data_IF_680766828525
#
_entry.id   IF_680766828525
#
_cell.length_a   1.000
_cell.length_b   1.000
_cell.length_c   1.000
_cell.angle_alpha   90.00
_cell.angle_beta   90.00
_cell.angle_gamma   90.00
#
_symmetry.space_group_name_H-M   'P 1'
#
loop_
_entity.id
_entity.type
_entity.pdbx_description
1 polymer ?
#
# COMPACT_ATOMS: atom_id res chain seq x y z
N UNK A 1 7.99 13.58 -27.43
CA UNK A 1 8.69 12.45 -27.62
C UNK A 1 7.81 11.30 -27.49
N UNK A 2 7.89 10.89 -28.78
CA UNK A 2 6.91 9.39 -29.27
C UNK A 2 7.28 8.17 -28.58
N UNK A 3 6.47 7.86 -27.79
CA UNK A 3 6.09 6.64 -27.52
C UNK A 3 5.73 5.95 -28.48
N UNK A 4 6.64 4.88 -29.26
CA UNK A 4 6.23 4.07 -30.13
C UNK A 4 4.93 3.41 -30.06
N UNK A 5 4.00 3.05 -30.74
CA UNK A 5 3.08 2.86 -31.01
C UNK A 5 2.45 0.91 -30.71
N UNK A 6 4.01 0.72 -31.05
CA UNK A 6 4.27 -0.78 -30.88
C UNK A 6 4.14 -1.53 -29.80
N UNK A 7 4.60 -0.58 -28.76
CA UNK A 7 4.93 -0.78 -27.46
C UNK A 7 2.81 -1.06 -26.80
N UNK A 8 2.54 -0.28 -27.15
CA UNK A 8 1.22 -0.45 -26.68
C UNK A 8 0.13 -1.95 -27.10
N UNK A 9 1.09 -1.96 -28.70
CA UNK A 9 0.19 -3.06 -28.97
C UNK A 9 0.85 -4.44 -28.59
N UNK A 10 1.99 -4.33 -28.05
CA UNK A 10 2.80 -5.53 -27.70
C UNK A 10 2.16 -5.83 -26.10
N UNK A 11 1.51 -4.63 -25.25
CA UNK A 11 1.30 -4.99 -23.76
C UNK A 11 -0.29 -5.60 -24.04
N UNK A 12 -1.07 -5.08 -25.14
CA UNK A 12 -2.64 -5.66 -25.62
C UNK A 12 -2.16 -6.91 -26.23
N UNK A 13 -1.29 -7.73 -26.62
CA UNK A 13 -1.05 -9.08 -26.91
C UNK A 13 -0.98 -10.22 -26.12
N UNK A 14 0.22 -9.41 -24.96
CA UNK A 14 0.63 -10.12 -23.95
C UNK A 14 -0.72 -10.70 -23.20
N UNK A 15 -1.21 -9.90 -22.66
CA UNK A 15 -2.43 -9.34 -21.72
C UNK A 15 -3.77 -10.61 -21.63
N UNK A 16 -3.96 -10.93 -23.31
CA UNK A 16 -5.19 -11.88 -24.00
C UNK A 16 -4.81 -13.21 -24.14
N UNK A 17 -3.77 -13.95 -23.82
CA UNK A 17 -2.94 -15.19 -23.88
C UNK A 17 -3.00 -16.47 -23.32
N UNK A 18 -2.62 -15.75 -21.95
CA UNK A 18 -2.29 -16.06 -21.01
C UNK A 18 -3.54 -16.27 -19.66
N UNK A 19 -4.19 -15.80 -19.52
CA UNK A 19 -5.36 -15.55 -18.95
C UNK A 19 -6.12 -16.32 -19.24
N UNK A 20 -6.30 -17.17 -20.28
CA UNK A 20 -7.71 -17.54 -20.52
C UNK A 20 -7.77 -19.28 -20.69
N UNK A 21 -6.84 -19.69 -19.65
CA UNK A 21 -6.87 -21.07 -18.83
C UNK A 21 -6.97 -20.86 -17.54
N UNK A 22 -6.90 -19.67 -16.71
CA UNK A 22 -7.24 -19.78 -15.38
C UNK A 22 -8.80 -19.82 -14.87
N UNK A 23 -9.06 -20.38 -13.30
CA UNK A 23 -10.81 -19.89 -13.20
C UNK A 23 -10.75 -18.49 -12.43
N UNK A 24 -12.11 -18.14 -13.11
CA UNK A 24 -12.39 -16.50 -12.86
C UNK A 24 -13.08 -16.42 -11.38
N UNK A 25 -13.08 -16.35 -10.42
CA UNK A 25 -13.29 -16.18 -8.83
C UNK A 25 -14.54 -15.07 -8.89
N UNK A 26 -14.11 -14.10 -8.91
CA UNK A 26 -14.53 -13.05 -9.18
C UNK A 26 -15.16 -12.09 -10.26
N UNK A 27 -15.99 -11.15 -10.59
CA UNK A 27 -16.58 -10.50 -11.38
C UNK A 27 -16.21 -8.87 -10.30
N UNK A 28 -15.84 -8.16 -10.99
CA UNK A 28 -15.68 -6.72 -10.36
C UNK A 28 -17.31 -5.70 -10.66
N UNK A 29 -17.70 -5.54 -9.82
CA UNK A 29 -19.16 -4.69 -9.79
C UNK A 29 -18.30 -3.05 -9.15
N UNK A 30 -17.60 -2.89 -8.38
CA UNK A 30 -17.30 -1.28 -7.97
C UNK A 30 -15.65 -2.00 -7.34
N UNK A 31 -14.95 -0.81 -7.82
CA UNK A 31 -13.24 -0.95 -7.18
C UNK A 31 -13.27 0.70 -6.10
N UNK A 32 -14.85 1.28 -5.75
CA UNK A 32 -14.44 2.58 -4.64
C UNK A 32 -12.86 3.62 -5.56
N UNK A 33 -12.56 3.67 -4.68
CA UNK A 33 -11.51 5.07 -4.68
C UNK A 33 -10.18 4.11 -5.90
N UNK A 34 -9.53 2.83 -5.35
CA UNK A 34 -8.85 2.46 -5.79
C UNK A 34 -8.62 0.85 -5.87
N UNK A 35 -8.34 -0.06 -6.55
CA UNK A 35 -7.81 -1.19 -6.10
C UNK A 35 -6.72 -2.08 -6.96
N UNK A 36 -5.80 -2.44 -6.32
CA UNK A 36 -4.72 -2.97 -6.76
C UNK A 36 -4.21 -4.39 -6.37
N UNK A 37 -3.63 -4.91 -7.30
CA UNK A 37 -3.16 -6.76 -6.99
C UNK A 37 -1.34 -5.98 -6.66
N UNK A 38 -1.47 -6.69 -5.12
CA UNK A 38 0.16 -6.49 -4.58
C UNK A 38 0.39 -7.64 -3.88
N UNK A 39 2.01 -7.70 -4.07
CA UNK A 39 2.28 -9.26 -2.82
C UNK A 39 3.72 -8.41 -2.22
N UNK A 40 4.32 -9.02 -1.91
CA UNK A 40 5.60 -8.75 -1.17
C UNK A 40 6.65 -7.47 -1.72
N UNK A 41 6.43 -7.09 -3.08
CA UNK A 41 7.38 -6.54 -4.39
C UNK A 41 8.71 -6.69 -4.82
N UNK A 42 9.15 -6.05 -5.60
CA UNK A 42 10.30 -6.43 -6.51
C UNK A 42 11.49 -6.34 -5.80
N UNK A 43 12.55 -7.58 -5.37
CA UNK A 43 13.41 -7.41 -4.68
C UNK A 43 14.93 -7.27 -5.80
N UNK A 44 15.41 -6.70 -5.55
CA UNK A 44 17.08 -6.78 -6.16
C UNK A 44 17.15 -6.47 -7.03
N UNK A 45 15.75 -5.27 -7.65
CA UNK A 45 16.02 -4.29 -8.80
C UNK A 45 16.40 -2.85 -9.16
N UNK A 46 16.57 -2.09 -7.70
CA UNK A 46 16.95 -1.21 -7.74
C UNK A 46 18.18 -0.82 -8.66
N UNK A 47 18.73 -2.11 -8.81
CA UNK A 47 20.20 -1.38 -9.96
C UNK A 47 19.74 -0.91 -11.24
N UNK A 48 18.48 -1.44 -11.72
CA UNK A 48 18.00 -1.17 -13.11
C UNK A 48 16.90 -0.25 -12.72
N UNK A 49 16.83 0.62 -11.78
CA UNK A 49 15.98 2.11 -12.07
C UNK A 49 14.53 1.32 -11.59
N UNK A 50 13.84 0.47 -10.81
CA UNK A 50 12.81 -0.07 -10.60
C UNK A 50 12.90 0.15 -8.87
N UNK A 51 11.44 0.56 -8.71
CA UNK A 51 11.06 0.15 -7.00
C UNK A 51 10.41 -0.77 -6.60
N UNK A 52 10.58 -0.91 -5.30
CA UNK A 52 9.90 -2.67 -4.78
C UNK A 52 8.54 -2.47 -4.96
N UNK A 53 7.59 -1.48 -4.73
CA UNK A 53 6.37 -1.61 -4.96
C UNK A 53 5.72 -2.62 -3.64
N UNK A 54 4.71 -3.33 -3.88
CA UNK A 54 4.40 -4.08 -3.16
C UNK A 54 3.26 -3.49 -1.77
N UNK A 55 3.00 -4.68 -1.00
CA UNK A 55 1.62 -4.36 -0.15
C UNK A 55 2.07 -3.17 0.55
N UNK A 56 1.63 -1.91 1.27
CA UNK A 56 2.50 -0.87 2.09
C UNK A 56 1.93 -1.27 3.63
N UNK A 57 0.65 -2.20 3.97
CA UNK A 57 0.97 -2.48 5.50
C UNK A 57 1.12 -4.22 5.18
N UNK A 58 2.29 -4.82 5.23
CA UNK A 58 2.79 -6.23 5.53
C UNK A 58 2.08 -6.62 6.31
N UNK A 59 1.82 -6.27 7.93
CA UNK A 59 1.46 -7.49 8.53
C UNK A 59 0.04 -7.81 8.00
N UNK A 60 -0.86 -7.00 7.38
CA UNK A 60 -2.09 -7.18 7.53
C UNK A 60 -2.59 -7.93 5.56
N UNK A 61 -1.10 -7.68 5.02
CA UNK A 61 -1.40 -8.71 3.82
C UNK A 61 -0.84 -10.03 4.32
N UNK A 62 0.01 -9.91 4.87
CA UNK A 62 0.56 -11.74 5.61
C UNK A 62 -0.60 -12.46 6.45
N UNK A 63 -1.23 -11.52 6.98
CA UNK A 63 -2.66 -11.96 7.95
C UNK A 63 -3.81 -12.43 6.79
N UNK A 64 -3.89 -11.51 6.21
CA UNK A 64 -5.18 -12.08 5.28
C UNK A 64 -4.46 -13.14 4.14
N UNK A 65 -3.25 -13.45 3.70
CA UNK A 65 -3.01 -15.22 3.48
C UNK A 65 -3.22 -15.93 4.66
N UNK A 66 -2.21 -15.78 5.18
CA UNK A 66 -2.34 -16.88 6.35
C UNK A 66 -3.98 -17.22 6.95
N UNK A 67 -4.90 -16.78 6.78
CA UNK A 67 -6.19 -17.07 7.08
C UNK A 67 -6.44 -17.96 5.95
N UNK A 68 -6.54 -17.67 5.34
CA UNK A 68 -7.25 -18.79 3.78
C UNK A 68 -5.91 -19.75 3.18
N UNK A 69 -4.67 -19.93 4.40
CA UNK A 69 -4.40 -20.88 4.09
C UNK A 69 -3.28 -20.57 3.01
N UNK A 70 -2.75 -19.49 2.32
CA UNK A 70 -2.00 -19.18 1.49
C UNK A 70 -0.47 -19.18 1.79
N UNK A 71 0.69 -18.63 0.88
CA UNK A 71 2.02 -18.39 0.97
C UNK A 71 1.76 -17.57 1.75
N UNK A 72 2.44 -16.84 2.69
CA UNK A 72 2.68 -15.66 3.02
C UNK A 72 2.95 -14.57 1.57
N UNK A 73 3.25 -14.79 0.65
CA UNK A 73 3.74 -13.87 -0.88
C UNK A 73 2.89 -13.97 -1.35
N UNK A 74 1.42 -14.78 -1.18
CA UNK A 74 0.46 -14.45 -2.33
C UNK A 74 0.08 -13.40 -2.47
N UNK A 75 -0.37 -13.07 -4.20
CA UNK A 75 -0.94 -12.16 -4.53
C UNK A 75 -2.23 -11.63 -3.57
N UNK A 76 -2.60 -10.38 -2.89
CA UNK A 76 -4.09 -9.91 -2.90
C UNK A 76 -4.87 -8.57 -3.21
N UNK A 77 -5.81 -8.49 -2.90
CA UNK A 77 -6.24 -7.27 -3.66
C UNK A 77 -6.21 -6.17 -2.22
N UNK A 78 -5.18 -4.80 -2.69
CA UNK A 78 -5.01 -3.74 -1.66
C UNK A 78 -6.69 -2.78 -2.14
N UNK A 79 -7.07 -2.32 -0.98
CA UNK A 79 -8.31 -1.86 -1.25
C UNK A 79 -7.99 -0.58 -0.82
N UNK A 80 -8.06 0.56 -1.45
CA UNK A 80 -7.83 2.46 -0.59
C UNK A 80 -9.01 2.67 -0.28
N UNK A 81 -9.58 2.89 1.12
CA UNK A 81 -10.46 3.45 1.54
C UNK A 81 -12.30 2.81 0.82
N UNK A 82 -11.72 1.42 1.37
CA UNK A 82 -13.25 0.90 0.89
C UNK A 82 -13.81 0.61 -0.86
N UNK A 83 -15.00 0.52 -0.63
CA UNK A 83 -16.17 0.97 -1.73
C UNK A 83 -16.09 -0.58 -2.50
N UNK A 84 -15.44 -1.48 -2.43
CA UNK A 84 -14.85 -2.65 -3.53
C UNK A 84 -16.60 -3.46 -3.59
N UNK A 85 -16.84 -3.65 -4.55
CA UNK A 85 -17.88 -4.72 -4.92
C UNK A 85 -17.52 -5.94 -5.55
N UNK A 86 -17.87 -7.10 -5.33
CA UNK A 86 -17.50 -8.25 -6.00
C UNK A 86 -18.81 -9.18 -6.05
N UNK A 87 -18.88 -9.87 -7.63
CA UNK A 87 -19.70 -11.01 -7.52
C UNK A 87 -18.70 -12.18 -7.63
N UNK A 88 -19.71 -13.71 -6.82
CA UNK A 88 -18.80 -14.29 -7.01
C UNK A 88 -19.08 -15.54 -7.91
N UNK A 89 -18.34 -15.54 -8.86
CA UNK A 89 -18.22 -16.62 -9.75
C UNK A 89 -17.92 -18.46 -10.14
N UNK A 90 -17.17 -18.28 -8.57
CA UNK A 90 -16.82 -19.80 -8.33
C UNK A 90 -16.27 -20.13 -7.10
N UNK A 91 -17.22 -20.75 -6.63
CA UNK A 91 -17.23 -21.11 -4.96
C UNK A 91 -15.71 -20.80 -4.39
N UNK A 92 -15.36 -19.98 -3.02
CA UNK A 92 -13.96 -19.28 -2.80
C UNK A 92 -14.28 -18.96 -1.72
N UNK A 93 -13.24 -19.12 -0.84
CA UNK A 93 -12.50 -18.88 0.62
C UNK A 93 -12.01 -17.69 0.63
N UNK A 94 -12.45 -16.66 1.34
CA UNK A 94 -11.63 -14.83 1.52
C UNK A 94 -11.06 -14.68 2.98
N UNK A 95 -10.16 -13.72 3.03
CA UNK A 95 -10.72 -13.01 4.62
C UNK A 95 -9.99 -11.56 3.88
N UNK A 96 -10.90 -10.91 4.46
CA UNK A 96 -10.30 -9.56 4.84
C UNK A 96 -9.99 -9.13 5.85
N UNK A 97 -8.36 -8.20 6.20
CA UNK A 97 -7.65 -7.84 7.08
C UNK A 97 -7.30 -6.12 6.41
N UNK A 98 -6.59 -5.54 7.80
CA UNK A 98 -5.83 -3.78 7.39
C UNK A 98 -7.06 -3.00 8.23
N UNK A 99 -8.04 -2.13 7.57
CA UNK A 99 -8.68 -1.34 8.25
C UNK A 99 -9.73 -1.98 8.80
N UNK A 100 -10.50 -0.94 9.57
CA UNK A 100 -11.80 -1.34 10.60
C UNK A 100 -12.91 -0.87 9.71
N UNK A 101 -13.36 -2.27 8.18
CA UNK A 101 -14.63 -1.36 7.42
C UNK A 101 -15.47 -2.64 8.12
N UNK A 102 -16.65 -2.37 7.35
CA UNK A 102 -17.88 -3.56 7.45
C UNK A 102 -17.84 -3.88 6.25
N UNK A 103 -18.04 -5.65 5.65
CA UNK A 103 -18.01 -6.90 5.46
C UNK A 103 -19.63 -7.02 5.84
N UNK A 104 -19.96 -6.74 4.25
CA UNK A 104 -21.38 -7.59 3.71
C UNK A 104 -21.40 -8.18 2.73
N UNK A 105 -22.17 -9.72 3.05
CA UNK A 105 -22.15 -10.66 2.04
C UNK A 105 -23.58 -10.53 1.72
N UNK A 106 -23.71 -10.83 0.47
CA UNK A 106 -25.48 -10.90 -0.07
C UNK A 106 -25.42 -12.32 -0.76
N UNK A 107 -25.95 -12.95 0.38
CA UNK A 107 -26.20 -14.57 0.01
C UNK A 107 -26.92 -15.04 -1.14
N UNK A 108 -26.53 -15.14 -2.66
CA UNK A 108 -27.88 -16.00 -2.98
C UNK A 108 -29.14 -16.11 -2.64
N UNK A 109 -29.28 -17.52 -1.27
CA UNK A 109 -30.19 -17.98 -1.05
C UNK A 109 -30.57 -17.20 -0.02
N UNK A 110 -29.89 -16.40 1.31
CA UNK A 110 -30.51 -16.83 2.35
C UNK A 110 -30.23 -14.87 2.71
N UNK A 111 -30.12 -14.07 2.34
CA UNK A 111 -30.09 -12.50 1.86
C UNK A 111 -28.59 -12.03 2.22
N UNK A 112 -28.51 -10.92 2.69
CA UNK A 112 -27.76 -10.15 3.12
C UNK A 112 -27.49 -10.12 4.83
N UNK A 113 -25.78 -10.36 5.21
CA UNK A 113 -25.53 -10.81 6.46
C UNK A 113 -24.37 -9.33 6.33
N UNK A 114 -23.68 -9.12 7.58
CA UNK A 114 -22.57 -8.76 7.77
C UNK A 114 -21.63 -9.97 8.46
N UNK A 115 -20.27 -10.21 7.68
CA UNK A 115 -19.13 -10.74 8.33
C UNK A 115 -18.41 -10.37 8.83
N UNK A 116 -17.60 -11.04 9.58
CA UNK A 116 -16.44 -10.60 10.21
C UNK A 116 -14.68 -10.64 9.55
N UNK A 117 -14.42 -9.43 9.94
CA UNK A 117 -12.57 -9.14 9.66
C UNK A 117 -12.52 -10.36 10.01
N UNK A 118 -11.26 -10.48 9.50
CA UNK A 118 -9.74 -11.35 9.79
C UNK A 118 -10.51 -12.68 10.19
N UNK A 119 -11.08 -13.08 9.49
CA UNK A 119 -12.01 -14.95 9.77
C UNK A 119 -11.92 -15.35 8.02
N UNK A 120 -11.66 -16.86 7.98
CA UNK A 120 -12.11 -17.19 6.38
C UNK A 120 -13.73 -17.14 6.30
N UNK A 121 -13.93 -16.72 5.27
CA UNK A 121 -15.20 -16.76 4.74
C UNK A 121 -15.55 -17.00 3.45
N UNK A 122 -16.65 -18.24 3.69
CA UNK A 122 -16.76 -19.43 2.75
C UNK A 122 -17.95 -18.52 1.79
N UNK A 123 -17.82 -19.05 0.21
CA UNK A 123 -18.46 -17.77 -0.19
C UNK A 123 -19.31 -19.09 -1.48
N UNK A 124 -20.51 -18.98 -1.74
CA UNK A 124 -21.06 -19.75 -3.46
C UNK A 124 -20.74 -18.83 -4.58
N UNK A 125 -21.04 -19.91 -5.57
CA UNK A 125 -21.93 -19.40 -6.53
C UNK A 125 -22.82 -18.35 -7.04
N UNK A 126 -22.56 -17.18 -7.14
CA UNK A 126 -23.67 -15.68 -7.43
C UNK A 126 -23.87 -14.96 -5.94
N UNK A 127 -22.96 -15.13 -5.21
CA UNK A 127 -23.27 -14.55 -4.10
C UNK A 127 -22.45 -13.11 -4.08
N UNK A 128 -22.73 -11.82 -3.82
CA UNK A 128 -22.00 -10.40 -3.60
C UNK A 128 -21.23 -10.33 -2.03
N UNK A 129 -19.86 -9.46 -2.54
CA UNK A 129 -19.47 -9.05 -1.05
C UNK A 129 -19.34 -7.38 -1.70
N UNK A 130 -19.51 -7.06 -0.29
CA UNK A 130 -19.51 -5.29 -0.46
C UNK A 130 -18.36 -5.02 0.92
N UNK A 131 -17.76 -4.02 0.58
CA UNK A 131 -16.32 -3.37 1.48
C UNK A 131 -17.37 -2.05 1.78
N UNK A 132 -17.31 -1.67 2.78
CA UNK A 132 -17.80 -0.44 3.02
C UNK A 132 -16.64 0.40 3.05
N UNK A 133 -16.65 1.88 3.67
CA UNK A 133 -15.70 2.37 3.81
C UNK A 133 -14.82 2.28 5.51
N UNK A 134 -14.05 2.69 5.85
CA UNK A 134 -13.20 1.96 6.62
C UNK A 134 -13.55 3.19 7.75
N UNK A 135 -14.00 2.78 9.16
CA UNK A 135 -14.37 3.91 10.19
C UNK A 135 -12.83 4.33 10.67
N UNK A 136 -12.17 3.42 10.79
CA UNK A 136 -10.81 3.25 11.34
C UNK A 136 -9.62 2.96 10.55
N UNK A 137 -8.35 3.57 9.89
CA UNK A 137 -7.26 2.99 9.08
C UNK A 137 -8.03 3.82 7.81
N UNK A 138 -6.84 2.87 6.85
CA UNK A 138 -7.35 3.48 5.46
C UNK A 138 -7.06 2.41 4.40
N UNK A 139 -6.58 1.33 4.43
CA UNK A 139 -6.34 -0.01 3.13
C UNK A 139 -6.70 -0.81 4.05
N UNK A 140 -7.49 -2.02 3.24
CA UNK A 140 -7.76 -3.45 3.20
C UNK A 140 -7.55 -4.17 2.39
N UNK A 141 -6.72 -5.64 3.01
CA UNK A 141 -6.72 -6.37 2.06
C UNK A 141 -7.20 -7.55 2.19
N UNK A 142 -7.73 -8.11 0.88
CA UNK A 142 -8.52 -9.31 0.33
C UNK A 142 -7.92 -10.35 -0.66
N UNK A 143 -7.54 -11.35 0.75
CA UNK A 143 -6.80 -12.93 -0.11
C UNK A 143 -7.76 -13.36 -0.41
N UNK A 144 -7.28 -14.61 -1.22
CA UNK A 144 -8.51 -15.49 -1.66
C UNK A 144 -7.29 -16.99 -1.36
N UNK A 145 -8.22 -18.22 -1.11
CA UNK A 145 -7.50 -19.44 -0.86
C UNK A 145 -7.36 -19.59 -2.27
N UNK A 146 -5.75 -20.05 -2.48
CA UNK A 146 -5.20 -20.38 -3.94
C UNK A 146 -4.77 -19.15 -4.19
N UNK A 147 -4.69 -17.88 -4.03
CA UNK A 147 -4.28 -16.81 -4.60
C UNK A 147 -4.84 -15.97 -5.50
N UNK A 148 -4.43 -14.96 -6.55
CA UNK A 148 -4.54 -14.09 -6.87
C UNK A 148 -3.84 -13.97 -8.42
N UNK A 149 -3.99 -14.78 -9.16
CA UNK A 149 -3.40 -14.59 -10.62
C UNK A 149 -3.14 -13.35 -11.39
N UNK A 150 -2.34 -12.82 -11.19
CA UNK A 150 -1.38 -11.83 -12.40
C UNK A 150 -0.23 -12.06 -13.15
N UNK A 151 -0.54 -11.03 -14.05
CA UNK A 151 1.38 -11.67 -14.60
C UNK A 151 2.59 -10.80 -13.79
N UNK A 152 3.51 -11.75 -13.36
CA UNK A 152 4.86 -11.28 -13.05
C UNK A 152 5.55 -10.40 -13.35
N UNK A 153 6.04 -8.97 -13.12
CA UNK A 153 7.01 -8.30 -14.02
C UNK A 153 8.27 -7.98 -13.06
N UNK A 154 9.31 -9.03 -13.36
CA UNK A 154 10.60 -8.75 -12.88
C UNK A 154 10.18 -9.20 -10.98
N UNK A 155 9.95 -10.58 -11.32
CA UNK A 155 9.47 -11.76 -9.91
C UNK A 155 8.76 -11.37 -9.45
N UNK A 156 7.42 -9.95 -9.64
CA UNK A 156 6.48 -9.50 -8.89
C UNK A 156 5.00 -9.05 -9.62
N UNK A 157 3.63 -9.74 -9.19
CA UNK A 157 2.69 -9.05 -9.89
C UNK A 157 2.30 -7.68 -9.25
N UNK A 158 3.00 -6.98 -8.46
CA UNK A 158 2.37 -5.92 -7.48
C UNK A 158 2.77 -4.61 -8.56
N UNK A 159 1.50 -3.64 -8.43
CA UNK A 159 1.74 -2.33 -9.33
C UNK A 159 2.48 -1.54 -8.39
N UNK A 160 3.39 -0.59 -9.67
CA UNK A 160 4.16 0.60 -9.10
C UNK A 160 3.26 1.53 -9.68
N UNK A 161 2.86 2.31 -8.46
CA UNK A 161 2.23 4.06 -9.19
C UNK A 161 2.88 4.91 -10.10
N UNK A 162 4.36 5.11 -9.58
CA UNK A 162 5.55 6.13 -9.95
C UNK A 162 5.85 5.16 -11.03
N UNK A 163 6.45 4.48 -11.41
CA UNK A 163 7.06 3.12 -12.96
C UNK A 163 5.80 2.81 -13.73
N UNK A 164 4.31 2.99 -13.06
CA UNK A 164 3.31 2.06 -13.78
C UNK A 164 3.32 0.87 -14.64
N UNK A 165 4.53 -0.13 -13.58
CA UNK A 165 4.57 -1.35 -14.08
C UNK A 165 3.98 -2.35 -13.28
N UNK A 166 3.43 -3.57 -13.10
CA UNK A 166 2.83 -4.50 -13.41
C UNK A 166 1.41 -4.35 -13.31
N UNK A 167 0.48 -5.33 -13.04
CA UNK A 167 -1.15 -5.32 -13.35
C UNK A 167 -1.22 -4.23 -12.98
N UNK A 168 -2.58 -3.62 -14.20
CA UNK A 168 -2.73 -2.05 -13.95
C UNK A 168 -3.97 -2.07 -12.84
N UNK A 169 -4.19 -0.92 -12.22
CA UNK A 169 -5.86 -1.09 -11.47
C UNK A 169 -6.60 -1.60 -11.80
N UNK A 170 -7.33 -2.52 -10.85
CA UNK A 170 -8.68 -2.84 -10.87
C UNK A 170 -9.47 -1.84 -11.78
N UNK A 171 -10.52 -2.35 -12.44
CA UNK A 171 -11.48 -1.85 -13.29
C UNK A 171 -12.65 -2.57 -12.88
N UNK A 172 -14.02 -1.33 -13.00
CA UNK A 172 -15.42 -1.91 -13.23
C UNK A 172 -15.77 -2.80 -14.37
N UNK A 173 -16.07 -4.17 -14.30
CA UNK A 173 -15.91 -5.12 -15.25
C UNK A 173 -14.89 -6.73 -15.11
N UNK A 174 -14.26 -5.80 -14.65
CA UNK A 174 -12.49 -6.89 -14.46
C UNK A 174 -13.04 -8.09 -13.97
N UNK A 175 -12.18 -9.08 -14.37
CA UNK A 175 -12.45 -10.48 -13.90
C UNK A 175 -10.96 -10.58 -13.20
N UNK A 176 -11.65 -11.37 -11.45
CA UNK A 176 -9.94 -11.95 -10.89
C UNK A 176 -10.06 -13.54 -10.94
N UNK A 177 -9.32 -13.88 -11.39
CA UNK A 177 -8.45 -15.35 -11.80
C UNK A 177 -7.78 -16.29 -10.37
N UNK A 178 -7.80 -17.25 -10.07
CA UNK A 178 -6.97 -17.79 -9.08
C UNK A 178 -5.86 -18.53 -9.67
N UNK A 179 -5.28 -18.06 -8.91
CA UNK A 179 -3.43 -18.50 -9.01
C UNK A 179 -3.38 -20.16 -8.92
N UNK A 180 -3.99 -20.70 -8.22
CA UNK A 180 -4.32 -22.37 -7.72
C UNK A 180 -3.25 -23.00 -7.10
N UNK A 181 -2.38 -21.61 -6.44
CA UNK A 181 -1.32 -21.67 -5.65
C UNK A 181 -1.80 -23.28 -4.38
N UNK A 182 -1.12 -24.05 -4.04
CA UNK A 182 -0.70 -24.66 -2.80
C UNK A 182 -1.56 -24.30 -1.73
N UNK A 183 -2.17 -24.75 -1.41
CA UNK A 183 -2.95 -24.07 0.52
C UNK A 183 -2.17 -24.94 1.53
N UNK A 184 -2.13 -24.02 2.83
CA UNK A 184 -1.46 -24.87 3.65
C UNK A 184 -2.84 -24.83 5.02
N UNK A 185 -2.07 -25.12 6.22
CA UNK A 185 -3.04 -24.97 7.18
C UNK A 185 -3.03 -23.65 7.63
N UNK A 186 -4.90 -23.16 8.05
CA UNK A 186 -5.06 -21.98 8.46
C UNK A 186 -4.20 -21.73 9.85
N UNK A 187 -3.90 -19.91 9.46
CA UNK A 187 -3.27 -19.39 10.51
C UNK A 187 -4.13 -18.16 11.21
N UNK A 188 -4.90 -18.31 12.60
CA UNK A 188 -5.61 -17.41 13.15
C UNK A 188 -4.72 -16.31 13.99
N UNK A 189 -4.08 -16.23 13.54
CA UNK A 189 -3.21 -15.35 14.55
C UNK A 189 -3.50 -13.95 14.22
N UNK A 190 -4.51 -13.46 15.03
CA UNK A 190 -4.66 -11.82 15.02
C UNK A 190 -3.76 -11.09 15.46
N UNK A 191 -3.35 -10.12 14.72
CA UNK A 191 -2.60 -8.42 15.30
C UNK A 191 -3.22 -7.64 15.22
N UNK A 192 -3.85 -7.62 16.61
CA UNK A 192 -4.58 -6.59 16.69
C UNK A 192 -3.86 -5.13 16.89
N UNK A 193 -4.11 -4.17 15.67
CA UNK A 193 -2.84 -3.12 15.64
C UNK A 193 -4.14 -1.85 15.47
N UNK A 194 -4.61 -1.13 16.65
CA UNK A 194 -5.17 0.57 16.61
C UNK A 194 -4.57 0.88 15.17
N UNK A 195 -6.07 1.21 14.73
CA UNK A 195 -5.92 1.64 13.35
C UNK A 195 -6.36 3.58 13.87
N UNK A 196 -5.75 4.41 12.91
CA UNK A 196 -5.79 5.82 12.86
C UNK A 196 -7.04 6.10 12.56
N UNK A 197 -7.98 6.84 13.01
CA UNK A 197 -8.74 8.24 12.61
C UNK A 197 -9.01 9.12 12.48
N UNK A 198 -9.66 9.39 11.13
CA UNK A 198 -9.60 10.95 10.76
C UNK A 198 -9.50 11.90 11.92
N UNK A 199 -8.78 12.66 11.90
CA UNK A 199 -8.51 13.72 12.86
C UNK A 199 -7.75 13.38 14.30
N UNK A 200 -7.37 11.97 14.32
CA UNK A 200 -6.22 12.01 15.34
C UNK A 200 -4.48 12.66 15.15
N UNK A 201 -3.95 12.72 16.35
CA UNK A 201 -2.45 13.21 15.82
C UNK A 201 -1.89 11.66 16.92
N UNK A 202 -0.96 10.97 15.60
CA UNK A 202 -0.17 10.06 15.64
C UNK A 202 1.35 10.38 15.91
N UNK A 203 2.08 9.84 17.02
CA UNK A 203 3.00 10.06 16.97
C UNK A 203 4.18 8.24 16.42
N UNK A 204 5.06 9.27 15.17
CA UNK A 204 6.00 8.50 14.22
C UNK A 204 7.58 8.64 14.70
N UNK A 205 7.53 7.68 15.35
CA UNK A 205 9.20 6.72 15.73
C UNK A 205 10.07 7.40 14.28
N UNK A 206 11.31 8.34 14.61
CA UNK A 206 12.21 8.48 13.59
C UNK A 206 13.45 8.40 13.88
N UNK A 207 14.47 8.14 12.94
CA UNK A 207 15.94 8.02 12.97
C UNK A 207 16.07 9.26 12.77
N UNK A 208 17.29 10.19 12.81
CA UNK A 208 17.27 11.19 12.44
C UNK A 208 18.06 11.10 10.66
N UNK A 209 18.24 11.53 9.84
CA UNK A 209 18.33 11.66 8.56
C UNK A 209 20.11 12.24 8.80
N UNK A 210 20.60 11.13 7.25
CA UNK A 210 22.14 11.54 6.82
C UNK A 210 22.30 12.74 6.77
N UNK A 211 21.10 13.68 5.98
CA UNK A 211 21.23 15.19 5.84
C UNK A 211 20.27 16.33 6.76
N UNK A 212 20.83 16.08 8.12
CA UNK A 212 20.83 17.10 9.15
C UNK A 212 21.53 18.30 9.16
N UNK A 213 22.56 18.53 8.47
CA UNK A 213 23.40 19.71 8.01
C UNK A 213 23.17 20.00 7.23
N UNK A 214 21.76 19.94 6.49
CA UNK A 214 21.22 21.04 5.83
C UNK A 214 20.37 21.82 6.31
N UNK A 215 19.99 21.85 7.46
CA UNK A 215 19.01 22.13 8.39
C UNK A 215 19.53 22.95 9.58
N UNK A 216 19.19 24.26 9.43
CA UNK A 216 19.34 25.19 11.26
C UNK A 216 18.73 24.22 12.53
N UNK A 217 19.73 24.11 13.84
CA UNK A 217 19.25 23.81 14.71
C UNK A 217 17.65 24.29 15.22
N UNK A 218 17.07 25.23 14.75
CA UNK A 218 15.67 25.75 15.09
C UNK A 218 14.71 25.00 14.24
N UNK A 219 15.37 24.87 12.63
CA UNK A 219 14.43 23.60 11.76
C UNK A 219 14.10 22.67 12.08
N UNK A 220 14.93 21.65 12.54
CA UNK A 220 15.49 20.92 13.15
C UNK A 220 14.66 20.50 14.31
N UNK A 221 14.27 21.25 15.56
CA UNK A 221 13.60 21.79 16.29
C UNK A 221 12.46 21.84 16.40
N UNK A 222 12.18 22.47 15.22
CA UNK A 222 10.66 22.81 14.46
C UNK A 222 9.74 21.52 13.85
N UNK A 223 10.90 20.66 13.01
CA UNK A 223 10.54 19.53 12.28
C UNK A 223 9.86 18.30 13.67
N UNK A 224 9.95 18.81 14.75
CA UNK A 224 9.53 17.80 15.89
C UNK A 224 8.73 18.43 17.04
N UNK A 225 8.39 19.51 17.24
CA UNK A 225 7.96 19.93 17.79
C UNK A 225 6.43 20.86 17.43
N UNK A 226 6.36 20.85 15.96
CA UNK A 226 4.80 21.22 15.38
C UNK A 226 4.31 19.59 14.83
N UNK A 227 2.76 20.47 14.62
CA UNK A 227 2.00 18.65 13.99
C UNK A 227 2.00 19.13 12.79
N UNK A 228 2.24 17.91 11.51
CA UNK A 228 2.05 17.96 10.08
C UNK A 228 0.82 17.30 10.03
N UNK A 229 -0.36 17.45 8.94
CA UNK A 229 -0.87 17.64 8.49
C UNK A 229 -0.66 16.32 7.09
N UNK A 230 -1.21 14.94 7.14
CA UNK A 230 -1.59 14.68 5.76
C UNK A 230 -2.55 15.19 4.73
N UNK A 231 -1.69 15.68 3.66
CA UNK A 231 -2.50 16.05 2.78
C UNK A 231 -3.19 14.98 2.13
N UNK A 232 -4.44 15.57 0.81
CA UNK A 232 -5.51 14.65 0.34
C UNK A 232 -4.68 14.39 -1.41
N UNK A 233 -3.50 15.63 -1.28
CA UNK A 233 -2.36 14.69 -2.43
C UNK A 233 -1.26 13.30 -2.03
N UNK A 234 -1.72 13.02 -0.71
CA UNK A 234 -0.51 11.47 -0.18
C UNK A 234 -1.15 10.56 -1.05
N UNK A 235 -0.38 9.74 -1.42
CA UNK A 235 -0.33 8.34 -2.20
C UNK A 235 0.48 7.48 -1.97
N UNK A 236 0.36 5.93 -2.59
CA UNK A 236 1.54 5.47 -2.51
C UNK A 236 3.10 5.78 -2.83
N UNK A 237 3.63 6.98 -3.73
CA UNK A 237 4.94 7.17 -3.63
C UNK A 237 5.35 7.71 -2.61
N UNK A 238 4.47 9.03 -1.51
CA UNK A 238 4.57 9.08 -0.20
C UNK A 238 3.44 10.07 0.02
N UNK A 239 3.49 10.38 1.55
CA UNK A 239 2.53 11.15 2.01
C UNK A 239 3.27 12.04 2.23
N UNK A 240 1.95 13.63 1.82
CA UNK A 240 2.83 14.84 1.64
C UNK A 240 2.16 16.15 3.16
N UNK A 241 3.08 16.05 3.89
CA UNK A 241 3.09 16.79 5.01
C UNK A 241 3.06 18.16 4.89
N UNK A 242 1.99 18.81 5.66
CA UNK A 242 1.88 19.91 5.41
C UNK A 242 2.10 20.88 6.89
N UNK A 243 2.60 21.49 7.08
CA UNK A 243 2.22 22.89 8.09
C UNK A 243 2.09 24.32 8.11
N UNK A 244 2.19 25.05 9.16
CA UNK A 244 1.48 26.56 9.08
C UNK A 244 3.06 26.67 8.90
N UNK A 245 4.18 26.17 9.40
CA UNK A 245 5.71 26.62 9.41
C UNK A 245 6.26 25.99 8.57
N UNK A 246 6.61 26.48 7.23
CA UNK A 246 8.03 25.73 6.57
C UNK A 246 9.29 25.24 7.15
N UNK A 247 10.00 23.91 7.21
CA UNK A 247 11.34 23.86 7.37
C UNK A 247 12.05 24.89 6.55
N UNK A 248 13.13 25.80 6.99
CA UNK A 248 14.14 26.24 6.02
C UNK A 248 15.30 25.23 6.04
N UNK A 249 15.58 25.29 4.81
CA UNK A 249 17.42 24.93 4.75
C UNK A 249 18.11 25.79 4.63
N UNK A 250 19.73 25.77 5.36
CA UNK A 250 20.42 26.15 5.91
C UNK A 250 21.67 26.92 4.32
N UNK A 251 21.19 25.05 3.82
CA UNK A 251 22.13 25.19 2.28
C UNK A 251 21.37 24.90 1.10
N UNK A 252 21.54 25.93 -0.01
CA UNK A 252 20.31 26.46 -1.04
C UNK A 252 20.73 25.79 -2.51
N UNK A 253 21.73 25.09 -2.19
CA UNK A 253 22.37 24.11 -3.59
C UNK A 253 21.12 22.61 -3.53
N UNK A 254 21.51 22.02 -4.94
CA UNK A 254 21.22 21.41 -5.41
C UNK A 254 22.10 20.21 -5.04
N UNK A 255 21.52 19.25 -3.99
CA UNK A 255 21.76 17.92 -3.51
C UNK A 255 21.92 17.16 -4.75
N UNK A 256 23.24 16.30 -5.17
CA UNK A 256 23.46 15.45 -6.22
C UNK A 256 22.67 14.21 -5.49
N UNK A 257 22.13 13.07 -6.21
CA UNK A 257 21.23 12.55 -6.58
C UNK A 257 21.69 11.43 -5.41
N UNK A 258 20.98 11.27 -4.47
CA UNK A 258 21.19 10.13 -3.41
C UNK A 258 20.01 8.94 -3.66
N UNK A 259 20.72 7.77 -2.96
CA UNK A 259 19.28 6.90 -2.68
C UNK A 259 18.27 7.05 -1.82
N UNK A 260 17.01 6.72 -2.10
CA UNK A 260 16.07 7.18 -1.09
C UNK A 260 15.42 5.01 -0.96
N UNK A 261 14.80 5.22 0.60
CA UNK A 261 14.03 4.25 0.81
C UNK A 261 12.98 4.40 1.26
N UNK A 262 12.21 3.35 1.18
CA UNK A 262 10.63 3.33 2.25
C UNK A 262 10.95 4.06 3.58
N UNK A 263 10.07 5.12 3.79
CA UNK A 263 10.09 5.30 5.61
C UNK A 263 10.97 7.01 5.13
N UNK A 264 12.13 7.18 4.26
CA UNK A 264 12.87 8.43 4.16
C UNK A 264 11.85 9.75 3.88
N UNK A 265 12.02 10.57 4.67
CA UNK A 265 11.44 11.96 5.12
C UNK A 265 12.45 12.44 4.26
N UNK A 266 12.13 13.43 3.05
CA UNK A 266 12.46 14.29 2.13
C UNK A 266 11.68 15.51 2.28
N UNK A 267 12.83 16.65 2.27
CA UNK A 267 12.37 18.18 2.61
C UNK A 267 12.65 19.22 1.44
N UNK A 268 11.70 19.40 0.52
CA UNK A 268 11.57 20.08 -0.83
C UNK A 268 11.70 21.65 0.07
N UNK A 269 12.43 22.20 -1.50
CA UNK A 269 12.60 23.45 -1.40
C UNK A 269 11.37 24.02 -0.75
N UNK A 270 10.55 24.00 -0.53
CA UNK A 270 8.68 23.96 -0.08
C UNK A 270 9.02 24.33 1.45
N UNK A 271 10.16 23.39 1.65
CA UNK A 271 10.10 23.19 3.38
C UNK A 271 8.92 22.18 3.69
N UNK A 272 7.83 21.57 3.05
CA UNK A 272 7.02 21.37 3.55
C UNK A 272 7.46 19.27 3.17
N UNK A 273 7.22 18.45 4.00
CA UNK A 273 8.23 17.04 4.23
C UNK A 273 6.70 16.60 3.36
N UNK A 274 7.61 14.97 2.28
CA UNK A 274 7.49 14.43 2.05
C UNK A 274 7.77 12.80 2.31
N UNK A 275 7.14 12.14 2.84
CA UNK A 275 7.45 10.82 3.42
C UNK A 275 7.10 9.63 2.87
N UNK A 276 8.30 9.05 2.00
CA UNK A 276 8.19 7.98 1.34
C UNK A 276 7.72 6.68 1.81
N UNK A 277 6.53 6.76 0.79
CA UNK A 277 5.95 4.90 0.55
C UNK A 277 6.61 4.15 -0.44
N UNK A 278 5.72 2.92 -0.74
CA UNK A 278 6.46 1.81 -1.13
C UNK A 278 6.80 2.25 -2.68
N UNK A 279 6.07 3.11 -3.31
CA UNK A 279 6.50 3.01 -4.90
C UNK A 279 7.39 4.59 -4.85
N UNK A 280 7.95 5.10 -4.10
CA UNK A 280 8.91 6.04 -4.13
C UNK A 280 10.35 5.85 -4.91
N UNK A 281 10.76 7.05 -5.46
CA UNK A 281 11.81 6.84 -6.84
C UNK A 281 13.14 6.39 -5.47
N UNK A 282 13.57 5.83 -6.96
CA UNK A 282 15.24 4.53 -6.09
C UNK A 282 15.52 5.98 -5.49
N UNK A 283 16.09 7.36 -6.42
CA UNK A 283 17.12 8.30 -6.16
C UNK A 283 16.19 9.64 -5.76
N UNK A 284 16.87 10.80 -5.13
CA UNK A 284 16.46 11.85 -5.02
C UNK A 284 16.73 12.89 -5.07
N UNK A 285 16.98 14.24 -5.38
CA UNK A 285 17.70 15.29 -5.04
C UNK A 285 17.51 15.83 -3.81
N UNK A 286 16.87 15.49 -2.73
CA UNK A 286 16.09 16.30 -1.81
C UNK A 286 16.93 15.90 -0.48
N UNK A 287 17.07 17.12 0.51
CA UNK A 287 17.66 16.02 1.88
C UNK A 287 16.86 15.60 2.75
N UNK A 288 17.13 14.29 3.39
CA UNK A 288 16.52 13.19 3.59
C UNK A 288 16.83 14.02 5.53
N UNK A 289 15.63 14.37 6.17
CA UNK A 289 15.88 14.78 7.36
C UNK A 289 15.76 13.31 8.60
N UNK A 290 14.99 12.51 8.40
CA UNK A 290 15.47 11.30 8.71
C UNK A 290 14.05 10.61 8.43
N UNK A 291 14.51 9.07 8.91
CA UNK A 291 13.42 7.94 7.90
C UNK A 291 12.52 7.49 9.56
N UNK A 292 11.97 6.87 9.20
CA UNK A 292 10.91 6.41 10.01
C UNK A 292 11.48 5.11 10.05
N UNK A 293 11.26 4.84 12.14
CA UNK A 293 11.44 3.49 12.59
C UNK A 293 10.49 2.47 11.61
N UNK A 294 11.00 0.89 11.35
CA UNK A 294 10.54 0.01 10.54
C UNK A 294 9.35 -0.47 10.64
N UNK A 295 9.05 -0.27 11.88
CA UNK A 295 7.87 -0.99 13.14
C UNK A 295 6.13 0.16 12.89
N UNK A 296 6.71 0.92 12.37
CA UNK A 296 5.74 1.94 12.12
C UNK A 296 5.42 2.27 10.46
N UNK A 297 6.43 1.62 9.77
CA UNK A 297 5.79 1.61 8.33
C UNK A 297 4.50 0.99 8.03
N UNK A 298 3.90 -0.01 8.56
CA UNK A 298 2.34 -0.52 8.39
C UNK A 298 1.41 0.35 8.84
N UNK A 299 1.74 0.94 10.10
CA UNK A 299 0.78 2.15 10.94
C UNK A 299 0.41 3.22 9.46
N UNK A 300 2.19 3.88 9.20
CA UNK A 300 1.77 4.92 8.29
C UNK A 300 0.95 4.45 6.62
N UNK A 301 1.01 3.54 6.49
CA UNK A 301 -0.15 2.88 5.72
C UNK A 301 -1.66 2.76 6.02
N UNK A 302 -1.60 3.32 7.16
CA UNK A 302 -2.81 3.39 7.45
C UNK A 302 -3.45 4.47 8.40
N UNK A 303 -2.83 5.69 7.90
CA UNK A 303 -3.27 6.94 8.21
C UNK A 303 -4.30 7.46 6.87
N UNK A 304 -5.17 7.88 7.55
CA UNK A 304 -5.67 8.50 6.58
C UNK A 304 -5.61 10.21 6.62
N UNK A 305 -6.02 10.30 5.26
CA UNK A 305 -5.97 11.90 4.57
C UNK A 305 -6.22 12.65 6.01
N UNK A 306 -5.83 14.12 6.41
CA UNK A 306 -6.35 14.86 7.44
C UNK A 306 -5.94 14.70 8.92
N UNK A 307 -5.30 13.35 9.15
CA UNK A 307 -4.81 13.12 10.48
C UNK A 307 -3.24 14.21 10.65
N UNK A 308 -3.13 14.04 11.57
CA UNK A 308 -1.80 14.94 12.06
C UNK A 308 -0.92 13.90 12.76
N UNK A 309 0.46 14.19 12.07
CA UNK A 309 1.65 13.44 12.33
C UNK A 309 2.43 14.19 13.30
N UNK A 310 2.81 13.64 14.24
CA UNK A 310 4.12 14.32 15.05
C UNK A 310 4.77 12.98 15.61
N UNK A 311 6.52 13.55 15.20
CA UNK A 311 7.42 12.82 14.86
C UNK A 311 8.10 13.04 16.14
N UNK A 312 8.80 11.70 16.66
CA UNK A 312 9.53 11.67 17.74
C UNK A 312 10.91 11.09 17.43
N UNK A 313 12.26 11.76 18.03
CA UNK A 313 13.14 11.01 17.55
C UNK A 313 13.75 10.02 18.50
N UNK A 314 14.13 9.14 18.02
CA UNK A 314 14.85 7.79 19.03
C UNK A 314 16.41 7.39 18.81
N UNK A 315 16.96 7.85 17.60
CA UNK A 315 18.13 7.65 17.58
C UNK A 315 18.95 8.73 16.65
N UNK A 316 20.10 9.01 16.23
CA UNK A 316 20.52 9.55 15.67
C UNK A 316 21.30 9.05 14.25
N UNK A 317 21.65 9.67 13.20
CA UNK A 317 21.84 8.81 11.94
C UNK A 317 23.00 8.12 12.30
N UNK A 318 24.19 8.74 13.10
CA UNK A 318 25.74 8.35 13.71
C UNK A 318 25.94 7.19 14.57
N UNK A 319 24.52 6.78 15.48
CA UNK A 319 24.23 5.99 16.21
C UNK A 319 23.68 4.37 15.61
N UNK A 320 23.90 4.65 14.38
CA UNK A 320 23.22 3.42 13.25
C UNK A 320 24.47 2.96 12.66
N UNK A 321 25.62 3.17 12.95
CA UNK A 321 27.07 2.77 11.98
C UNK A 321 27.83 2.44 13.37
#
# INVERSE_FOLDING_TARGET
>A
SDVCSSDLVLRTLVHSNLATHKPVLFKVLNTGLQVLVQDQGRHHVASLGVGRAGALDQSSFVEANLIVGNPKHAAVLEILNGGLKLKVIQPSVIAVTGALSELWITYKETGKRQASLSQPIALDEGDEIYLTRPKEGLRNYLAVQGGIYAEQVLGSVSYDSLAELGTSPIQVGDQIYSAQLKTYPVELNHFAQTKPKVGDEIIIDVCLGPRTDWFSKDSLKLFFNQRWQISAESNRIGLRLSAEKPLVREIDEELPSEGCCTGAIQVPPNGQPVLFMNDHPITGGYPVIASVAAYHLDLIAQIPTGCLIKFRQISDFMDLK
#
